data_IF_150452911442
#
_entry.id   IF_150452911442
#
_cell.length_a   1.000
_cell.length_b   1.000
_cell.length_c   1.000
_cell.angle_alpha   90.00
_cell.angle_beta   90.00
_cell.angle_gamma   90.00
#
_symmetry.space_group_name_H-M   'P 1'
#
loop_
_entity.id
_entity.type
_entity.pdbx_description
1 polymer ?
#
# COMPACT_ATOMS: atom_id res chain seq x y z
N UNK A 1 -2.67 -9.95 -12.28
CA UNK A 1 -1.72 -8.47 -11.89
C UNK A 1 -1.82 -8.14 -13.21
N UNK A 2 -2.34 -7.31 -14.32
CA UNK A 2 -1.98 -6.72 -15.45
C UNK A 2 -0.76 -6.02 -15.88
N UNK A 3 0.19 -5.70 -15.04
CA UNK A 3 1.20 -5.17 -15.20
C UNK A 3 2.33 -6.19 -14.51
N UNK A 4 2.38 -7.27 -14.46
CA UNK A 4 3.27 -8.62 -13.86
C UNK A 4 3.48 -8.38 -12.47
N UNK A 5 3.46 -6.88 -11.96
CA UNK A 5 3.82 -7.17 -10.42
C UNK A 5 3.13 -7.61 -9.55
N UNK A 6 3.76 -7.90 -8.48
CA UNK A 6 3.55 -8.88 -7.22
C UNK A 6 2.75 -8.60 -5.88
N UNK A 7 1.86 -8.76 -5.70
CA UNK A 7 0.86 -7.98 -4.88
C UNK A 7 0.23 -8.83 -3.89
N UNK A 8 0.07 -8.82 -2.52
CA UNK A 8 -0.73 -9.45 -2.05
C UNK A 8 -1.82 -9.90 -2.73
N UNK A 9 -2.88 -11.09 -2.44
CA UNK A 9 -3.83 -11.69 -3.24
C UNK A 9 -5.12 -11.02 -1.82
N UNK A 10 -5.64 -10.36 -3.18
CA UNK A 10 -6.93 -9.15 -2.74
C UNK A 10 -8.15 -9.18 -3.04
N UNK A 11 -9.65 -9.29 -1.91
CA UNK A 11 -10.67 -9.83 -2.77
C UNK A 11 -11.59 -7.90 -2.09
N UNK A 12 -11.92 -7.26 -2.79
CA UNK A 12 -12.97 -6.38 -2.39
C UNK A 12 -14.41 -6.85 -1.95
N UNK A 13 -14.30 -6.19 -1.18
CA UNK A 13 -15.84 -6.78 -0.38
C UNK A 13 -16.98 -6.29 -1.26
N UNK A 14 -18.23 -6.72 -1.49
CA UNK A 14 -19.31 -5.87 -2.07
C UNK A 14 -20.02 -4.85 -1.28
N UNK A 15 -20.27 -3.62 -1.75
CA UNK A 15 -21.10 -2.88 -1.42
C UNK A 15 -22.36 -3.63 -0.68
N UNK A 16 -22.61 -2.67 0.91
CA UNK A 16 -24.30 -3.01 1.17
C UNK A 16 -24.97 -1.65 1.18
N UNK A 17 -25.62 -1.61 0.07
CA UNK A 17 -26.95 -0.17 0.03
C UNK A 17 -28.28 0.04 0.89
N UNK A 18 -28.47 -1.32 2.02
CA UNK A 18 -29.52 -1.95 2.40
C UNK A 18 -29.34 -1.57 4.39
N UNK A 19 -30.42 -1.57 4.50
CA UNK A 19 -30.45 -0.98 5.69
C UNK A 19 -30.16 -2.87 6.57
N UNK A 20 -30.86 -3.94 5.81
CA UNK A 20 -30.60 -5.12 5.92
C UNK A 20 -29.90 -5.95 4.79
N UNK A 21 -29.44 -6.50 5.48
CA UNK A 21 -28.02 -7.27 4.38
C UNK A 21 -28.95 -8.99 5.12
N UNK A 22 -29.08 -10.06 3.83
CA UNK A 22 -29.34 -10.77 3.74
C UNK A 22 -28.61 -11.64 4.50
N UNK A 23 -28.80 -12.78 5.49
CA UNK A 23 -27.55 -13.63 6.22
C UNK A 23 -27.21 -14.26 5.21
N UNK A 24 -27.42 -15.11 4.00
CA UNK A 24 -27.09 -16.25 2.98
C UNK A 24 -26.15 -15.41 2.63
N UNK A 25 -26.12 -14.50 1.82
CA UNK A 25 -24.95 -13.35 1.13
C UNK A 25 -24.25 -12.51 2.03
N UNK A 26 -24.54 -12.35 3.60
CA UNK A 26 -22.84 -12.61 4.21
C UNK A 26 -22.30 -13.97 4.14
N UNK A 27 -22.80 -14.94 4.69
CA UNK A 27 -22.52 -15.95 5.00
C UNK A 27 -21.45 -16.35 3.68
N UNK A 28 -21.94 -16.76 1.88
CA UNK A 28 -21.27 -16.68 1.22
C UNK A 28 -19.72 -15.90 1.04
N UNK A 29 -20.41 -14.87 0.94
CA UNK A 29 -18.91 -13.82 1.02
C UNK A 29 -18.11 -14.15 2.00
N UNK A 30 -18.48 -14.55 3.56
CA UNK A 30 -17.16 -14.89 4.33
C UNK A 30 -16.28 -16.42 3.95
N UNK A 31 -17.54 -17.20 3.55
CA UNK A 31 -16.81 -18.59 3.24
C UNK A 31 -16.22 -18.64 1.84
N UNK A 32 -16.49 -17.23 1.05
CA UNK A 32 -15.56 -17.33 -0.03
C UNK A 32 -14.00 -16.52 0.43
N UNK A 33 -14.24 -15.63 0.89
CA UNK A 33 -12.72 -15.20 2.07
C UNK A 33 -12.24 -16.26 2.53
N UNK A 34 -12.78 -17.17 3.10
CA UNK A 34 -12.10 -17.97 4.23
C UNK A 34 -11.51 -19.08 3.01
N UNK A 35 -12.28 -19.23 1.92
CA UNK A 35 -11.26 -19.93 1.15
C UNK A 35 -10.25 -19.75 0.27
N UNK A 36 -10.34 -18.15 0.07
CA UNK A 36 -9.50 -17.72 -1.19
C UNK A 36 -8.21 -17.41 -0.08
N UNK A 37 -8.29 -16.72 1.02
CA UNK A 37 -7.61 -15.82 1.96
C UNK A 37 -7.31 -16.80 3.23
N UNK A 38 -6.00 -16.71 3.93
CA UNK A 38 -5.93 -17.53 5.67
C UNK A 38 -6.07 -16.46 6.23
N UNK A 39 -6.63 -16.78 7.45
CA UNK A 39 -6.11 -16.12 8.40
C UNK A 39 -4.64 -15.89 9.18
N UNK A 40 -3.93 -14.92 10.23
CA UNK A 40 -4.82 -13.80 10.24
C UNK A 40 -4.50 -13.18 8.89
N UNK A 41 -5.66 -12.60 8.38
CA UNK A 41 -5.98 -11.43 7.16
C UNK A 41 -6.24 -10.30 7.42
N UNK A 42 -5.80 -9.18 6.49
CA UNK A 42 -5.59 -7.80 6.40
C UNK A 42 -6.82 -7.28 6.30
N UNK A 43 -8.04 -6.54 6.81
CA UNK A 43 -8.53 -5.50 6.67
C UNK A 43 -8.26 -4.53 5.94
N UNK A 44 -9.05 -3.68 5.14
CA UNK A 44 -8.53 -2.12 4.91
C UNK A 44 -9.64 -1.85 3.83
N UNK A 45 -9.88 -0.25 4.64
CA UNK A 45 -11.01 0.47 3.99
C UNK A 45 -10.49 1.45 2.73
N UNK A 46 -11.31 1.43 1.97
CA UNK A 46 -10.44 2.54 0.89
C UNK A 46 -10.57 3.84 0.92
N UNK A 47 -10.94 4.41 1.86
CA UNK A 47 -10.75 5.81 1.73
C UNK A 47 -10.31 6.41 2.88
N UNK A 48 -9.46 7.11 2.98
CA UNK A 48 -8.76 7.42 4.62
C UNK A 48 -7.44 7.46 4.51
N UNK A 49 -6.71 7.90 5.74
CA UNK A 49 -5.13 7.70 5.60
C UNK A 49 -4.34 7.64 6.65
N UNK A 50 -2.97 7.53 6.87
CA UNK A 50 -2.07 7.26 7.70
C UNK A 50 -2.31 6.06 8.45
N UNK A 51 -2.43 4.81 8.08
CA UNK A 51 -2.63 3.39 8.30
C UNK A 51 -3.97 2.82 9.47
N UNK A 52 -4.33 4.30 9.86
CA UNK A 52 -5.71 3.90 11.15
C UNK A 52 -6.75 3.51 10.34
N UNK A 53 -6.74 2.46 9.56
CA UNK A 53 -8.18 1.82 8.52
C UNK A 53 -7.36 0.35 8.17
N UNK A 54 -6.59 -0.10 8.66
CA UNK A 54 -5.66 -1.42 8.26
C UNK A 54 -5.78 -1.94 9.38
N UNK A 55 -6.66 -2.94 9.48
CA UNK A 55 -6.68 -4.01 10.70
C UNK A 55 -6.64 -5.93 10.49
N UNK A 56 -5.67 -6.49 11.64
CA UNK A 56 -5.82 -8.01 11.46
C UNK A 56 -6.88 -8.37 11.53
N UNK A 57 -7.39 -9.22 11.17
CA UNK A 57 -8.86 -9.94 11.23
C UNK A 57 -8.10 -11.94 11.50
N UNK A 58 -8.48 -12.22 12.51
CA UNK A 58 -7.47 -13.34 13.12
C UNK A 58 -8.51 -14.57 13.25
N UNK A 59 -9.95 -14.65 12.92
CA UNK A 59 -10.85 -15.33 13.41
C UNK A 59 -12.41 -14.82 12.66
N UNK A 60 -12.81 -15.95 11.95
CA UNK A 60 -14.85 -16.10 11.10
C UNK A 60 -14.95 -14.64 12.45
N UNK A 61 -15.22 -15.03 13.81
CA UNK A 61 -16.20 -13.79 14.77
C UNK A 61 -15.64 -12.77 14.31
N UNK A 62 -14.09 -11.80 14.55
CA UNK A 62 -13.64 -10.55 13.82
C UNK A 62 -14.01 -10.35 12.65
N UNK A 63 -13.67 -11.27 11.49
CA UNK A 63 -14.59 -11.11 9.83
C UNK A 63 -16.03 -10.30 10.03
N UNK A 64 -16.97 -11.27 10.73
CA UNK A 64 -18.19 -11.09 10.74
C UNK A 64 -18.64 -9.47 11.56
N UNK A 65 -17.78 -8.74 12.77
CA UNK A 65 -17.89 -7.83 13.25
C UNK A 65 -17.48 -6.96 12.54
N UNK A 66 -16.14 -7.11 12.04
CA UNK A 66 -15.21 -6.04 10.77
C UNK A 66 -16.09 -5.77 9.96
N UNK A 67 -16.63 -6.46 8.95
CA UNK A 67 -17.76 -6.57 7.62
C UNK A 67 -19.18 -5.73 7.94
N UNK A 68 -19.99 -6.25 9.32
CA UNK A 68 -21.31 -5.34 9.76
C UNK A 68 -20.75 -3.74 9.92
N UNK A 69 -19.80 -3.43 10.93
CA UNK A 69 -19.42 -2.35 10.86
C UNK A 69 -18.39 -1.60 9.60
N UNK A 70 -18.39 -2.38 8.28
CA UNK A 70 -17.79 -1.94 7.24
C UNK A 70 -18.71 -2.23 5.97
N UNK A 71 -19.67 -2.70 6.08
CA UNK A 71 -20.38 -3.54 5.22
C UNK A 71 -21.09 -1.55 3.98
N UNK A 72 -21.14 -0.68 4.43
CA UNK A 72 -21.58 0.92 4.29
C UNK A 72 -20.66 1.58 3.26
N UNK A 73 -19.03 0.70 3.32
CA UNK A 73 -17.99 1.37 2.96
C UNK A 73 -17.21 0.86 2.27
N UNK A 74 -16.78 1.28 1.32
CA UNK A 74 -15.91 0.60 0.00
C UNK A 74 -14.33 0.01 0.91
N UNK A 75 -14.27 -1.18 1.00
CA UNK A 75 -13.24 -1.79 1.83
C UNK A 75 -12.94 -3.26 1.31
N UNK A 76 -11.57 -3.62 1.68
CA UNK A 76 -11.07 -4.79 0.71
C UNK A 76 -10.18 -5.89 1.81
N UNK A 77 -9.92 -7.24 1.50
CA UNK A 77 -9.67 -8.04 2.45
C UNK A 77 -8.62 -8.65 1.47
N UNK A 78 -7.39 -8.80 2.27
CA UNK A 78 -6.02 -9.27 2.11
C UNK A 78 -5.28 -10.28 2.43
N UNK A 79 -4.39 -11.16 1.59
CA UNK A 79 -3.60 -11.76 2.42
C UNK A 79 -2.43 -11.23 3.72
N UNK A 80 -2.50 -11.92 4.67
CA UNK A 80 -1.46 -11.45 5.66
C UNK A 80 -0.50 -11.67 5.21
N UNK A 81 0.77 -10.99 5.00
CA UNK A 81 2.50 -11.30 4.80
C UNK A 81 3.00 -10.96 5.95
N UNK A 82 3.30 -11.88 6.85
CA UNK A 82 3.77 -12.10 7.84
C UNK A 82 5.42 -11.82 7.88
N UNK A 83 6.35 -12.08 6.87
CA UNK A 83 7.24 -11.68 6.69
C UNK A 83 7.34 -9.88 6.60
N UNK A 84 6.64 -9.06 6.50
CA UNK A 84 6.39 -7.65 6.72
C UNK A 84 5.68 -6.90 7.80
N UNK A 85 5.11 -8.11 9.26
CA UNK A 85 5.19 -7.38 10.59
C UNK A 85 6.10 -5.66 10.58
N UNK A 86 5.39 -4.89 10.40
CA UNK A 86 5.82 -3.54 10.52
C UNK A 86 7.34 -3.32 9.58
N UNK A 87 7.53 -3.42 8.31
CA UNK A 87 8.78 -3.76 7.56
C UNK A 87 7.87 -3.17 6.40
N UNK A 88 8.44 -1.80 5.64
CA UNK A 88 8.15 -1.59 4.59
C UNK A 88 9.04 -0.58 3.41
N UNK A 89 9.05 -0.34 2.02
CA UNK A 89 9.85 0.56 1.60
C UNK A 89 8.63 1.63 1.20
N UNK A 90 9.06 3.12 1.32
CA UNK A 90 8.24 3.84 0.14
C UNK A 90 9.47 4.45 -0.47
N UNK A 91 9.13 4.47 -1.82
CA UNK A 91 10.10 4.71 -3.16
C UNK A 91 9.53 6.17 -3.56
N UNK A 92 9.55 7.06 -3.59
CA UNK A 92 9.26 8.17 -4.23
C UNK A 92 9.91 8.34 -5.97
N UNK A 93 8.52 8.10 -6.57
CA UNK A 93 8.96 7.83 -8.03
C UNK A 93 8.56 9.47 -8.49
N UNK A 94 9.35 9.68 -9.49
CA UNK A 94 9.08 11.44 -9.89
C UNK A 94 9.15 11.01 -11.89
N UNK A 95 8.50 11.18 -12.64
CA UNK A 95 8.58 11.23 -13.88
C UNK A 95 9.73 9.64 -14.24
N UNK A 96 8.83 8.67 -14.03
CA UNK A 96 9.16 6.99 -14.31
C UNK A 96 10.72 7.17 -13.40
N UNK A 97 11.11 7.80 -12.75
CA UNK A 97 12.25 7.78 -11.97
C UNK A 97 11.94 7.54 -10.37
N UNK A 98 12.93 6.93 -9.79
CA UNK A 98 12.71 6.55 -8.60
C UNK A 98 13.76 7.76 -8.18
N UNK A 99 13.28 8.43 -7.13
CA UNK A 99 14.58 9.76 -6.48
C UNK A 99 14.90 9.56 -5.17
N UNK A 100 14.04 8.57 -4.76
CA UNK A 100 14.40 8.73 -3.16
C UNK A 100 13.77 7.01 -2.56
N UNK A 101 14.25 6.58 -1.67
CA UNK A 101 13.57 5.62 -1.16
C UNK A 101 13.82 4.98 0.30
N UNK A 102 12.64 5.44 1.42
CA UNK A 102 12.83 5.45 2.56
C UNK A 102 12.26 3.82 3.03
N UNK A 103 12.98 3.12 4.11
CA UNK A 103 12.26 2.08 4.75
C UNK A 103 12.04 2.94 6.39
N UNK A 104 10.52 2.18 5.99
CA UNK A 104 10.01 1.95 7.61
C UNK A 104 10.04 1.11 8.20
N UNK A 105 10.34 0.92 9.47
CA UNK A 105 10.44 -0.13 10.53
C UNK A 105 9.56 0.54 11.92
N UNK A 106 8.49 -0.71 12.06
CA UNK A 106 8.31 -0.28 13.38
C UNK A 106 8.03 -1.86 14.46
N UNK A 107 8.39 -1.67 15.47
CA UNK A 107 9.05 -2.79 16.60
C UNK A 107 7.88 -3.32 17.30
N UNK A 108 6.71 -2.39 17.03
CA UNK A 108 5.40 -2.63 18.30
C UNK A 108 3.78 -2.82 17.58
N UNK A 109 3.69 -2.47 15.95
CA UNK A 109 2.83 -2.59 15.28
C UNK A 109 3.62 -3.33 13.99
N UNK A 110 2.37 -3.69 13.12
CA UNK A 110 2.54 -4.88 12.07
C UNK A 110 2.60 -3.37 10.90
N UNK A 111 2.30 -2.56 11.18
CA UNK A 111 1.91 -0.92 10.43
C UNK A 111 3.18 -0.31 10.68
N UNK A 112 4.32 -0.38 9.06
CA UNK A 112 5.76 0.28 9.49
C UNK A 112 5.02 1.84 9.92
N UNK A 113 3.94 2.30 9.38
CA UNK A 113 3.92 4.17 9.13
C UNK A 113 4.44 4.99 10.34
N UNK A 114 5.52 6.11 9.52
CA UNK A 114 5.84 7.05 10.56
C UNK A 114 4.81 7.27 11.50
N UNK A 115 3.30 7.87 11.69
CA UNK A 115 2.45 8.37 12.25
C UNK A 115 2.08 7.65 13.46
N UNK A 116 2.36 6.50 13.33
CA UNK A 116 1.94 4.91 14.17
C UNK A 116 3.22 4.98 15.19
N UNK A 117 3.77 5.78 14.86
CA UNK A 117 5.58 5.59 15.52
C UNK A 117 6.66 4.76 15.03
N UNK A 118 6.45 4.33 13.71
CA UNK A 118 7.40 4.04 12.86
C UNK A 118 8.88 4.64 12.67
N UNK A 119 9.88 4.02 12.95
CA UNK A 119 10.91 5.54 12.14
C UNK A 119 11.60 5.34 10.68
N UNK A 120 11.81 5.72 10.02
CA UNK A 120 12.19 5.77 8.63
C UNK A 120 13.78 5.49 8.65
N UNK A 121 14.48 5.21 7.85
CA UNK A 121 15.81 5.07 7.30
C UNK A 121 15.95 5.13 5.61
N UNK A 122 16.78 5.74 5.25
CA UNK A 122 17.28 5.70 3.49
C UNK A 122 18.31 5.12 3.38
N UNK A 123 17.79 4.14 1.97
CA UNK A 123 18.01 3.65 1.86
C UNK A 123 17.96 3.34 -0.16
N UNK A 124 18.16 4.70 -0.47
CA UNK A 124 18.08 4.55 -2.06
C UNK A 124 19.12 4.31 -2.80
N UNK A 125 20.34 4.25 -1.97
CA UNK A 125 21.44 3.50 -3.26
C UNK A 125 21.55 2.26 -2.58
N UNK A 126 20.71 1.82 -1.62
CA UNK A 126 21.27 0.53 -1.12
C UNK A 126 20.21 -0.90 -1.24
N UNK A 127 18.81 -0.35 -1.95
CA UNK A 127 17.71 -1.33 -2.08
C UNK A 127 18.01 -1.75 -3.36
N UNK A 128 17.92 -3.24 -3.38
CA UNK A 128 17.90 -4.05 -5.05
C UNK A 128 16.78 -3.43 -6.11
N UNK A 129 17.79 -2.93 -7.18
CA UNK A 129 17.06 -2.59 -8.28
C UNK A 129 15.90 -3.04 -8.65
N UNK A 130 15.61 -4.52 -8.39
CA UNK A 130 14.07 -5.17 -8.53
C UNK A 130 13.06 -4.49 -7.89
N UNK A 131 12.97 -3.40 -6.74
CA UNK A 131 12.21 -2.43 -6.20
C UNK A 131 12.05 -1.23 -6.73
N UNK A 132 13.07 -0.80 -7.31
CA UNK A 132 13.04 0.41 -8.31
C UNK A 132 12.24 -0.16 -9.19
N UNK A 133 12.34 -0.90 -10.31
CA UNK A 133 11.54 -1.54 -11.35
C UNK A 133 10.63 -1.66 -11.22
N UNK A 134 10.00 -2.27 -9.91
CA UNK A 134 8.28 -2.45 -9.90
C UNK A 134 7.95 -1.49 -9.45
N UNK A 135 8.49 -0.15 -8.48
CA UNK A 135 8.06 0.97 -8.21
C UNK A 135 7.48 1.74 -9.25
N UNK A 136 8.63 1.90 -11.05
CA UNK A 136 8.33 2.37 -11.78
C UNK A 136 7.43 1.54 -12.76
N UNK A 137 7.29 0.18 -12.58
CA UNK A 137 5.96 -0.35 -13.80
C UNK A 137 4.72 0.14 -12.93
N UNK A 138 4.62 0.28 -10.95
CA UNK A 138 3.78 0.55 -10.65
C UNK A 138 2.84 1.85 -11.26
N UNK A 139 4.00 2.90 -11.17
CA UNK A 139 3.33 4.21 -11.07
C UNK A 139 2.66 4.17 -12.99
N UNK A 140 3.81 3.68 -13.74
CA UNK A 140 3.26 3.67 -15.23
C UNK A 140 1.98 2.58 -15.56
N UNK A 141 2.08 1.47 -14.84
CA UNK A 141 0.31 1.25 -14.82
C UNK A 141 -0.64 2.03 -14.57
N UNK A 142 -0.55 3.10 -13.61
CA UNK A 142 -1.48 4.15 -13.10
C UNK A 142 -1.82 5.54 -13.70
N UNK A 143 -0.82 5.77 -14.64
CA UNK A 143 -0.57 6.76 -15.36
C UNK A 143 -0.51 7.83 -14.30
N UNK A 144 0.83 7.73 -13.23
CA UNK A 144 1.11 8.89 -12.27
C UNK A 144 2.36 9.40 -12.37
N UNK A 145 2.71 10.86 -13.05
CA UNK A 145 3.94 10.99 -13.06
C UNK A 145 4.65 11.01 -11.48
N UNK A 146 4.45 11.33 -10.68
CA UNK A 146 4.93 11.36 -8.84
C UNK A 146 3.57 10.70 -8.82
N UNK A 147 4.30 9.80 -7.46
CA UNK A 147 4.02 8.61 -6.64
C UNK A 147 4.87 8.39 -5.33
N UNK A 148 4.09 7.92 -4.51
CA UNK A 148 5.07 7.41 -3.19
C UNK A 148 4.09 6.06 -3.80
N UNK A 149 4.91 4.84 -3.84
CA UNK A 149 4.58 3.55 -3.96
C UNK A 149 4.81 2.96 -2.88
N UNK A 150 4.16 2.20 -2.02
CA UNK A 150 4.90 1.00 -0.88
C UNK A 150 4.91 -0.18 -1.33
N UNK A 151 6.44 -0.53 -1.38
CA UNK A 151 6.86 -2.37 -1.04
C UNK A 151 7.06 -2.79 0.17
N UNK A 152 6.53 -4.11 0.05
CA UNK A 152 7.01 -5.21 1.09
C UNK A 152 8.07 -6.02 0.62
N UNK A 153 8.94 -7.02 1.26
CA UNK A 153 10.34 -7.98 1.00
C UNK A 153 9.71 -8.81 0.80
N UNK A 154 8.56 -9.77 0.17
CA UNK A 154 8.42 -10.94 0.35
C UNK A 154 9.26 -12.33 0.87
N UNK A 155 8.78 -13.55 1.22
CA UNK A 155 9.53 -14.28 1.87
C UNK A 155 10.64 -15.00 1.11
N UNK A 156 11.09 -14.81 0.00
CA UNK A 156 12.20 -14.85 -0.79
C UNK A 156 13.27 -13.59 -1.02
N UNK A 157 12.51 -12.48 -0.51
CA UNK A 157 13.57 -10.89 -0.86
C UNK A 157 12.59 -10.76 -2.21
N UNK A 158 11.43 -10.77 -2.76
CA UNK A 158 11.25 -10.80 -3.50
C UNK A 158 10.29 -9.14 -3.43
N UNK A 159 10.35 -8.03 -4.30
CA UNK A 159 8.69 -6.98 -3.88
C UNK A 159 8.07 -7.43 -4.18
N UNK A 160 6.39 -6.86 -3.20
CA UNK A 160 5.45 -7.25 -3.22
C UNK A 160 4.91 -5.87 -3.31
N UNK A 161 4.10 -5.76 -3.92
CA UNK A 161 3.35 -3.93 -4.02
C UNK A 161 2.54 -4.16 -2.79
N UNK A 162 1.85 -3.19 -2.54
CA UNK A 162 1.03 -2.95 -1.29
C UNK A 162 -0.07 -1.66 -1.77
N UNK A 163 0.76 -0.74 -1.90
CA UNK A 163 -0.10 1.09 -2.05
C UNK A 163 0.49 1.89 -3.21
N UNK A 164 0.19 2.38 -3.81
CA UNK A 164 0.37 3.46 -4.56
C UNK A 164 -0.15 5.10 -4.14
N UNK A 165 0.56 5.53 -4.17
CA UNK A 165 -0.32 6.97 -3.81
C UNK A 165 0.19 8.14 -4.50
N UNK A 166 -0.82 8.88 -5.35
CA UNK A 166 -0.18 10.32 -6.36
C UNK A 166 -0.60 11.21 -5.39
N UNK A 167 -0.62 11.23 -4.50
CA UNK A 167 -0.75 12.71 -3.34
C UNK A 167 0.24 12.29 -2.69
N UNK A 168 1.18 11.50 -2.84
CA UNK A 168 2.36 11.51 -1.02
C UNK A 168 2.81 12.24 -0.76
N UNK A 169 2.83 12.35 0.53
CA UNK A 169 3.75 13.52 1.26
C UNK A 169 4.75 12.84 0.97
N UNK A 170 5.92 14.04 0.93
CA UNK A 170 7.32 13.46 1.25
C UNK A 170 8.25 14.30 2.23
N UNK A 171 7.37 14.97 3.09
CA UNK A 171 8.08 15.72 4.09
C UNK A 171 9.37 14.41 5.00
N UNK A 172 8.70 13.32 4.98
CA UNK A 172 9.54 12.94 6.24
C UNK A 172 10.81 12.09 5.61
N UNK A 173 10.43 11.92 3.98
CA UNK A 173 11.21 11.45 3.03
C UNK A 173 12.42 12.28 2.66
N UNK A 174 12.24 13.34 2.41
CA UNK A 174 13.10 14.23 2.11
C UNK A 174 14.08 14.51 3.85
N UNK A 175 13.03 14.67 4.98
CA UNK A 175 14.25 14.64 6.22
C UNK A 175 15.09 13.51 6.54
N UNK A 176 14.98 12.16 5.88
CA UNK A 176 16.02 11.27 6.07
C UNK A 176 16.71 10.72 5.15
N UNK A 177 16.01 11.45 3.47
CA UNK A 177 17.47 11.00 2.35
C UNK A 177 17.71 12.29 1.82
N UNK A 178 18.16 13.27 2.78
CA UNK A 178 18.42 15.41 2.16
C UNK A 178 18.62 15.23 1.02
N UNK A 179 17.21 14.53 0.06
CA UNK A 179 16.85 14.66 -1.39
C UNK A 179 15.51 16.02 -1.75
N UNK A 180 15.83 16.81 -2.18
CA UNK A 180 14.99 17.71 -2.31
C UNK A 180 13.71 17.65 -3.35
N UNK A 181 12.79 16.93 -3.27
CA UNK A 181 11.87 16.25 -3.73
C UNK A 181 10.69 16.59 -4.57
N UNK A 182 10.41 18.21 -3.89
CA UNK A 182 9.93 19.28 -3.94
C UNK A 182 10.90 19.53 -5.45
N UNK A 183 11.76 20.07 -5.40
CA UNK A 183 12.61 20.75 -7.13
C UNK A 183 12.31 19.35 -7.63
N UNK A 184 12.79 18.51 -7.49
CA UNK A 184 12.10 17.62 -8.45
C UNK A 184 10.91 17.29 -9.02
N UNK A 185 10.10 17.48 -8.58
CA UNK A 185 8.93 17.30 -8.95
C UNK A 185 8.66 19.47 -10.03
N UNK A 186 8.83 20.45 -9.67
CA UNK A 186 9.17 21.21 -10.04
C UNK A 186 9.55 21.26 -11.49
N UNK A 187 11.48 20.56 -11.52
CA UNK A 187 11.56 20.48 -12.67
C UNK A 187 11.22 19.52 -14.02
N UNK A 188 10.64 18.37 -13.51
CA UNK A 188 9.39 17.67 -13.84
C UNK A 188 8.63 18.58 -14.77
N UNK A 189 7.71 19.46 -13.55
CA UNK A 189 6.55 20.20 -14.74
C UNK A 189 7.05 21.48 -15.54
N UNK A 190 8.50 21.67 -15.23
CA UNK A 190 8.89 22.57 -16.19
C UNK A 190 9.92 22.06 -17.49
N UNK A 191 9.87 21.36 -17.08
CA UNK A 191 10.50 20.19 -18.74
C UNK A 191 9.37 19.90 -19.20
N UNK A 192 8.19 19.33 -18.81
CA UNK A 192 6.76 18.57 -19.60
C UNK A 192 6.32 20.43 -20.43
N UNK A 193 6.35 21.32 -19.62
CA UNK A 193 5.66 22.15 -20.16
C UNK A 193 6.55 23.58 -21.04
N UNK A 194 7.81 23.66 -20.71
CA UNK A 194 8.65 24.13 -21.94
C UNK A 194 9.72 23.63 -22.52
N UNK A 195 9.79 22.55 -22.46
CA UNK A 195 10.58 21.07 -23.60
C UNK A 195 10.17 20.37 -24.16
N UNK A 196 9.14 20.65 -24.54
CA UNK A 196 8.20 19.90 -25.49
C UNK A 196 8.70 20.63 -26.73
N UNK A 197 9.55 20.44 -27.32
CA UNK A 197 10.14 20.60 -29.23
C UNK A 197 10.04 18.87 -29.28
#
# INVERSE_FOLDING_TARGET
>A
YQAGVKAPKTISAPLCYTERIDEEVENRFYDLLERELSYPMVYKACHGSLGKQVKLISSRKELQEMYRLSCHQEHLYEDYLDSHAGDDYRLIVVDHKVIAVMERKNEHDFRSNIALGGKGYDVTDSIEEVYKEVAIKASEALDLDYAGIDLARGKNGEPIFLEANGNAFFTEVEKVTHIDIANEVVKMIINRIYQKK
#
